data_IF_213553125497
#
_entry.id   IF_213553125497
#
_cell.length_a   1.000
_cell.length_b   1.000
_cell.length_c   1.000
_cell.angle_alpha   90.00
_cell.angle_beta   90.00
_cell.angle_gamma   90.00
#
_symmetry.space_group_name_H-M   'P 1'
#
loop_
_entity.id
_entity.type
_entity.pdbx_description
1 polymer ?
#
# COMPACT_ATOMS: atom_id res chain seq x y z
N UNK A 1 -41.74 8.02 17.51
CA UNK A 1 -41.24 6.84 16.75
C UNK A 1 -40.31 5.73 17.57
N UNK A 2 -40.11 4.77 17.17
CA UNK A 2 -39.57 3.64 18.12
C UNK A 2 -37.93 4.08 17.58
N UNK A 3 -36.84 3.62 18.35
CA UNK A 3 -35.44 3.45 17.31
C UNK A 3 -35.61 2.63 16.47
N UNK A 4 -36.41 1.17 15.72
CA UNK A 4 -36.07 0.87 14.77
C UNK A 4 -37.10 1.71 13.66
N UNK A 5 -37.81 2.44 13.84
CA UNK A 5 -38.40 3.42 12.89
C UNK A 5 -37.52 4.53 12.35
N UNK A 6 -36.54 4.83 13.15
CA UNK A 6 -35.63 6.04 12.82
C UNK A 6 -34.19 5.32 11.88
N UNK A 7 -33.98 3.57 11.89
CA UNK A 7 -32.93 3.25 11.36
C UNK A 7 -33.36 2.84 9.65
N UNK A 8 -32.40 3.48 8.61
CA UNK A 8 -32.54 3.04 7.21
C UNK A 8 -31.07 2.89 6.93
N UNK A 9 -31.09 2.62 6.12
CA UNK A 9 -29.68 1.73 5.24
C UNK A 9 -28.29 2.63 5.44
N UNK A 10 -29.04 4.02 4.94
CA UNK A 10 -27.79 4.99 4.86
C UNK A 10 -27.78 5.81 6.52
N UNK A 11 -28.46 5.74 7.24
CA UNK A 11 -27.97 5.89 8.51
C UNK A 11 -27.12 4.63 9.30
N UNK A 12 -27.72 3.88 8.85
CA UNK A 12 -26.47 2.56 9.48
C UNK A 12 -25.36 2.59 8.96
N UNK A 13 -25.19 3.27 7.40
CA UNK A 13 -23.89 2.87 6.61
C UNK A 13 -22.92 4.28 7.82
N UNK A 14 -23.81 5.38 7.26
CA UNK A 14 -22.82 6.71 7.74
C UNK A 14 -22.84 6.66 9.44
N UNK A 15 -23.21 5.71 9.89
CA UNK A 15 -23.00 5.29 11.85
C UNK A 15 -22.29 4.01 11.99
N UNK A 16 -21.75 3.70 11.05
CA UNK A 16 -20.83 2.46 10.66
C UNK A 16 -19.48 2.74 9.72
N UNK A 17 -19.11 3.20 9.03
CA UNK A 17 -18.29 2.99 8.39
C UNK A 17 -16.86 4.33 8.15
N UNK A 18 -16.04 5.20 7.90
CA UNK A 18 -15.16 3.47 7.95
C UNK A 18 -14.91 2.51 9.22
N UNK A 19 -14.57 1.54 9.40
CA UNK A 19 -14.97 0.51 10.14
C UNK A 19 -13.86 0.92 11.42
N UNK A 20 -12.76 1.83 11.52
CA UNK A 20 -12.09 2.34 12.69
C UNK A 20 -12.43 3.82 12.94
N UNK A 21 -13.45 4.54 11.93
CA UNK A 21 -13.81 5.62 12.19
C UNK A 21 -12.17 6.45 12.09
N UNK A 22 -11.79 7.14 13.05
CA UNK A 22 -10.53 8.22 13.09
C UNK A 22 -9.72 7.55 13.78
N UNK A 23 -9.50 6.60 14.40
CA UNK A 23 -9.11 5.78 15.25
C UNK A 23 -7.37 5.78 14.68
N UNK A 24 -7.00 5.43 13.87
CA UNK A 24 -6.10 5.31 13.39
C UNK A 24 -5.36 7.03 12.39
N UNK A 25 -5.96 7.86 12.59
CA UNK A 25 -5.91 8.79 12.47
C UNK A 25 -5.51 9.47 13.41
N UNK A 26 -6.03 9.34 14.48
CA UNK A 26 -5.20 9.98 16.01
C UNK A 26 -4.13 9.35 16.68
N UNK A 27 -4.26 7.94 15.91
CA UNK A 27 -2.60 7.34 16.20
C UNK A 27 -1.55 7.87 15.59
N UNK A 28 -2.00 7.67 14.73
CA UNK A 28 -0.39 8.82 13.61
C UNK A 28 -0.16 10.21 13.77
N UNK A 29 -1.34 11.00 13.79
CA UNK A 29 -1.37 12.47 14.67
C UNK A 29 -0.35 12.42 15.53
N UNK A 30 -0.57 11.48 16.78
CA UNK A 30 -0.19 11.47 18.03
C UNK A 30 1.34 10.62 18.24
N UNK A 31 1.70 9.77 16.94
CA UNK A 31 2.69 9.06 17.17
C UNK A 31 4.23 10.21 17.50
N UNK A 32 5.08 10.03 18.25
CA UNK A 32 6.15 10.94 18.38
C UNK A 32 7.04 9.85 17.75
N UNK A 33 7.45 10.10 16.59
CA UNK A 33 8.98 9.52 16.04
C UNK A 33 10.38 9.86 16.16
N UNK A 34 10.54 8.73 17.16
CA UNK A 34 11.88 8.87 17.54
C UNK A 34 13.32 9.64 16.69
N UNK A 35 14.22 9.99 16.94
CA UNK A 35 15.54 10.62 16.50
C UNK A 35 16.02 9.32 16.00
N UNK A 36 16.75 9.01 14.57
CA UNK A 36 17.22 7.99 14.00
C UNK A 36 16.21 6.91 14.01
N UNK A 37 14.50 7.04 13.50
CA UNK A 37 13.55 6.51 13.07
C UNK A 37 12.83 6.30 12.50
N UNK A 38 11.95 5.75 11.58
CA UNK A 38 10.45 6.14 10.69
C UNK A 38 9.73 5.20 11.24
N UNK A 39 8.54 6.01 11.01
CA UNK A 39 7.10 4.96 11.33
C UNK A 39 6.18 4.68 10.23
N UNK A 40 6.19 3.72 9.76
CA UNK A 40 4.75 3.49 9.45
C UNK A 40 3.89 2.84 9.36
N UNK A 41 2.60 2.69 8.61
CA UNK A 41 1.35 2.16 9.20
C UNK A 41 0.87 1.50 7.54
N UNK A 42 0.35 0.34 7.64
CA UNK A 42 -0.37 0.11 6.45
C UNK A 42 -1.83 0.07 5.70
N UNK A 43 -2.22 1.04 5.18
CA UNK A 43 -3.15 1.04 5.10
C UNK A 43 -3.67 0.18 4.42
N UNK A 44 -3.78 -1.19 4.08
CA UNK A 44 -4.50 -2.32 3.28
C UNK A 44 -4.32 -1.56 1.43
N UNK A 45 -4.10 -2.89 0.75
CA UNK A 45 -3.43 -2.99 -0.03
C UNK A 45 -2.04 -2.29 -0.45
N UNK A 46 -1.33 -1.79 -1.03
CA UNK A 46 -0.20 -1.40 -0.95
C UNK A 46 -0.27 0.34 0.10
N UNK A 47 -1.39 0.89 0.20
CA UNK A 47 -1.39 2.06 0.94
C UNK A 47 -0.55 2.34 1.89
N UNK A 48 0.24 2.74 2.37
CA UNK A 48 1.48 3.12 3.34
C UNK A 48 1.16 4.66 3.62
N UNK A 49 1.07 4.79 5.41
CA UNK A 49 1.67 5.82 5.76
C UNK A 49 2.73 6.24 5.99
N UNK A 50 3.63 7.05 6.22
CA UNK A 50 5.10 7.35 6.46
C UNK A 50 5.18 8.13 7.08
N UNK A 51 5.88 8.68 8.74
CA UNK A 51 6.21 9.95 9.52
C UNK A 51 7.35 9.15 9.91
N UNK A 52 8.17 10.59 9.44
CA UNK A 52 9.80 10.33 9.48
C UNK A 52 9.89 11.22 11.07
N UNK A 53 10.88 11.09 11.67
CA UNK A 53 11.85 11.49 13.23
C UNK A 53 11.26 13.56 13.19
N UNK A 54 11.28 13.93 11.82
CA UNK A 54 11.24 15.08 11.68
C UNK A 54 9.78 15.92 11.61
N UNK A 55 8.75 14.72 11.34
CA UNK A 55 7.33 14.33 11.60
C UNK A 55 6.80 15.32 10.14
N UNK A 56 7.38 14.88 9.09
CA UNK A 56 6.92 14.63 7.79
C UNK A 56 6.33 13.40 7.52
N UNK A 57 5.14 13.90 6.70
CA UNK A 57 4.06 12.63 6.58
C UNK A 57 3.72 12.34 4.91
N UNK A 58 4.09 11.32 4.44
CA UNK A 58 3.85 10.92 3.28
C UNK A 58 3.06 9.78 3.35
N UNK A 59 2.28 9.89 3.00
CA UNK A 59 0.86 8.99 2.20
C UNK A 59 1.21 8.71 0.40
N UNK A 60 1.43 7.29 0.41
CA UNK A 60 1.46 6.64 -0.80
C UNK A 60 0.28 5.34 -0.88
N UNK A 61 0.19 5.34 -2.27
CA UNK A 61 -0.59 4.21 -2.57
C UNK A 61 -2.01 4.35 -2.48
N UNK A 62 -2.35 5.57 -1.44
CA UNK A 62 -3.93 5.24 -0.67
C UNK A 62 -5.08 5.08 -1.14
N UNK A 63 -5.98 3.81 -1.02
CA UNK A 63 -6.63 3.30 -1.65
C UNK A 63 -7.76 3.08 -0.80
N UNK A 64 -8.91 3.63 -1.13
CA UNK A 64 -10.47 3.87 -0.13
C UNK A 64 -11.30 3.42 -0.81
N UNK A 65 -11.46 2.79 -2.03
CA UNK A 65 -12.65 2.09 -3.14
C UNK A 65 -12.64 0.38 -2.67
N UNK A 66 -14.05 0.06 -3.23
CA UNK A 66 -14.28 -1.00 -2.74
C UNK A 66 -13.74 -1.38 -4.20
N UNK A 67 -14.17 -3.27 -4.27
CA UNK A 67 -14.10 -4.60 -5.42
C UNK A 67 -15.89 -4.00 -6.40
N UNK A 68 -15.86 -5.57 -6.76
CA UNK A 68 -17.38 -5.77 -6.94
C UNK A 68 -18.26 -5.90 -5.98
N UNK A 69 -19.27 -4.78 -6.71
CA UNK A 69 -20.50 -4.60 -5.05
C UNK A 69 -21.71 -5.60 -5.72
N UNK A 70 -21.62 -6.09 -7.04
CA UNK A 70 -22.72 -6.64 -7.42
C UNK A 70 -22.30 -7.51 -8.57
N UNK A 71 -23.00 -9.17 -9.13
CA UNK A 71 -23.17 -9.93 -9.41
C UNK A 71 -24.16 -9.76 -10.89
N UNK A 72 -24.32 -8.60 -11.09
CA UNK A 72 -25.54 -8.34 -12.37
C UNK A 72 -25.15 -8.33 -13.53
N UNK A 73 -23.55 -7.79 -13.48
CA UNK A 73 -22.91 -7.57 -14.80
C UNK A 73 -22.02 -8.89 -14.98
N UNK A 74 -22.27 -9.66 -16.02
CA UNK A 74 -21.75 -10.77 -15.96
C UNK A 74 -20.12 -10.98 -16.86
N UNK A 75 -19.99 -9.99 -17.43
CA UNK A 75 -18.93 -9.69 -18.65
C UNK A 75 -18.12 -8.46 -17.62
N UNK A 76 -16.94 -9.26 -17.74
CA UNK A 76 -15.44 -8.07 -17.81
C UNK A 76 -15.84 -6.62 -18.93
N UNK A 77 -14.92 -5.59 -18.25
CA UNK A 77 -15.16 -4.46 -19.27
C UNK A 77 -14.34 -5.03 -20.70
N UNK A 78 -14.58 -4.70 -21.42
CA UNK A 78 -14.01 -5.03 -22.91
C UNK A 78 -12.50 -4.26 -22.76
N UNK A 79 -11.44 -5.30 -22.96
CA UNK A 79 -10.21 -4.33 -23.22
C UNK A 79 -9.92 -4.24 -22.41
N UNK A 80 -10.27 -5.08 -21.18
CA UNK A 80 -9.42 -4.43 -19.19
C UNK A 80 -8.14 -5.24 -19.61
N UNK A 81 -7.07 -5.16 -18.76
CA UNK A 81 -5.63 -5.56 -18.85
C UNK A 81 -5.98 -7.38 -18.46
N UNK A 82 -6.94 -7.83 -17.56
CA UNK A 82 -6.66 -9.14 -17.39
C UNK A 82 -7.52 -9.80 -18.90
N UNK A 83 -8.72 -8.90 -19.07
CA UNK A 83 -8.48 -9.58 -20.84
C UNK A 83 -7.78 -9.78 -21.63
N UNK A 84 -6.94 -8.44 -21.75
CA UNK A 84 -6.14 -8.55 -22.85
C UNK A 84 -4.50 -9.30 -22.45
N UNK A 85 -4.84 -10.27 -21.66
CA UNK A 85 -3.51 -10.72 -21.08
C UNK A 85 -3.82 -12.04 -20.94
N UNK A 86 -5.24 -12.50 -20.62
CA UNK A 86 -6.12 -14.33 -20.84
C UNK A 86 -7.05 -14.47 -21.44
N UNK A 87 -7.60 -13.21 -22.15
CA UNK A 87 -8.58 -13.47 -23.23
C UNK A 87 -10.08 -13.93 -22.21
N UNK A 88 -9.94 -13.64 -21.01
CA UNK A 88 -11.42 -14.20 -20.00
C UNK A 88 -12.55 -13.16 -21.12
N UNK A 89 -13.43 -13.38 -20.95
CA UNK A 89 -14.94 -12.75 -21.03
C UNK A 89 -15.54 -12.51 -19.26
N UNK A 90 -15.77 -13.78 -18.26
CA UNK A 90 -16.89 -13.01 -16.92
C UNK A 90 -16.05 -12.63 -16.36
N UNK A 91 -16.71 -11.97 -15.67
CA UNK A 91 -16.48 -11.04 -14.96
C UNK A 91 -15.75 -11.13 -13.47
N UNK A 92 -14.35 -10.94 -13.21
CA UNK A 92 -13.12 -11.25 -12.27
C UNK A 92 -14.03 -10.76 -11.00
N UNK A 93 -14.17 -12.13 -9.91
CA UNK A 93 -14.91 -11.97 -8.85
C UNK A 93 -14.03 -11.16 -7.36
N UNK A 94 -13.14 -10.20 -8.01
CA UNK A 94 -12.48 -9.23 -7.29
C UNK A 94 -13.27 -8.47 -5.76
N UNK A 95 -13.27 -9.20 -4.79
CA UNK A 95 -13.88 -8.29 -3.81
C UNK A 95 -12.77 -7.71 -2.99
N UNK A 96 -13.28 -6.40 -1.97
CA UNK A 96 -12.33 -5.87 -0.70
C UNK A 96 -12.90 -6.96 0.16
N UNK A 97 -11.18 -7.48 0.81
CA UNK A 97 -11.33 -8.32 1.49
C UNK A 97 -10.87 -7.55 2.96
N UNK A 98 -10.35 -6.71 3.32
CA UNK A 98 -9.95 -5.82 4.35
C UNK A 98 -10.87 -4.77 4.67
N UNK A 99 -11.08 -4.12 5.86
CA UNK A 99 -11.77 -2.81 6.25
C UNK A 99 -11.12 -1.53 5.54
N UNK A 100 -11.29 -0.77 5.67
CA UNK A 100 -10.73 1.22 5.60
C UNK A 100 -10.34 1.89 6.83
N UNK A 101 -9.23 1.29 7.20
CA UNK A 101 -8.64 1.56 8.90
C UNK A 101 -8.42 2.84 8.87
N UNK A 102 -8.03 3.81 8.30
CA UNK A 102 -8.05 5.12 7.55
C UNK A 102 -9.03 6.18 7.13
N UNK A 103 -9.70 6.85 7.81
CA UNK A 103 -10.32 7.83 7.53
C UNK A 103 -10.16 9.19 6.37
N UNK A 104 -10.18 8.73 5.09
CA UNK A 104 -9.45 10.20 4.44
C UNK A 104 -9.60 11.77 4.60
N UNK A 105 -11.17 11.76 4.93
CA UNK A 105 -11.61 12.61 5.48
C UNK A 105 -11.30 13.46 6.73
N UNK A 106 -10.43 12.41 7.58
CA UNK A 106 -9.87 13.29 9.02
C UNK A 106 -8.47 13.65 8.93
N UNK A 107 -8.16 13.05 7.52
CA UNK A 107 -6.26 13.49 7.08
C UNK A 107 -6.63 15.33 7.45
N UNK A 108 -5.72 15.85 8.38
CA UNK A 108 -5.38 16.93 8.68
C UNK A 108 -3.75 17.60 8.29
N UNK A 109 -2.74 16.31 8.66
CA UNK A 109 -1.55 16.55 8.60
C UNK A 109 -1.07 15.64 7.69
N UNK A 110 -0.17 16.15 6.52
CA UNK A 110 0.33 15.53 5.29
C UNK A 110 0.96 16.34 4.47
N UNK A 111 2.29 16.02 4.06
CA UNK A 111 2.81 17.03 3.20
C UNK A 111 2.96 16.79 1.91
N UNK A 112 3.00 15.15 1.66
CA UNK A 112 2.70 14.81 0.09
C UNK A 112 1.91 13.36 -0.16
N UNK A 113 1.46 12.90 -1.30
CA UNK A 113 0.26 12.15 -1.83
C UNK A 113 0.90 12.12 -2.93
N UNK A 114 1.29 10.31 -2.70
CA UNK A 114 2.04 9.23 -4.01
C UNK A 114 0.94 8.48 -3.84
N UNK A 115 1.46 8.44 -5.87
CA UNK A 115 1.34 7.04 -6.64
C UNK A 115 1.71 6.49 -7.40
N UNK A 116 2.21 5.49 -7.21
CA UNK A 116 3.05 4.52 -7.88
C UNK A 116 2.86 4.41 -9.13
N UNK A 117 1.60 4.54 -9.82
CA UNK A 117 0.76 3.72 -11.16
C UNK A 117 -0.69 4.07 -11.13
N UNK A 118 -1.19 3.79 -11.84
CA UNK A 118 -2.62 4.83 -12.41
C UNK A 118 -3.89 3.96 -12.07
N UNK A 119 -2.61 2.38 -12.05
CA UNK A 119 -4.50 1.41 -11.31
C UNK A 119 -5.04 1.63 -10.64
N UNK A 120 -6.26 1.91 -10.59
CA UNK A 120 -7.41 2.11 -9.70
C UNK A 120 -7.33 1.52 -8.24
N UNK A 121 -6.51 1.01 -7.91
CA UNK A 121 -6.18 0.14 -6.38
C UNK A 121 -4.79 1.02 -5.78
N UNK A 122 -4.07 2.02 -6.89
CA UNK A 122 -2.78 2.69 -6.14
C UNK A 122 -2.75 4.44 -6.14
N UNK A 123 -4.28 4.50 -7.14
CA UNK A 123 -5.30 6.45 -6.94
C UNK A 123 -6.04 6.27 -6.59
N UNK A 124 -6.53 7.49 -6.00
CA UNK A 124 -7.89 7.59 -5.26
C UNK A 124 -8.11 8.98 -5.50
N UNK A 125 -9.48 9.51 -5.69
CA UNK A 125 -10.17 10.42 -6.07
C UNK A 125 -10.60 11.32 -5.00
N UNK A 126 -11.45 10.23 -3.74
CA UNK A 126 -11.33 10.58 -2.80
C UNK A 126 -10.63 11.20 -1.69
N UNK A 127 -9.41 10.49 -1.49
CA UNK A 127 -7.90 10.91 -1.21
C UNK A 127 -7.82 11.92 -1.42
N UNK A 128 -7.81 12.69 -2.81
CA UNK A 128 -7.86 14.06 -3.56
C UNK A 128 -8.97 15.07 -2.83
N UNK A 129 -9.70 14.33 -3.27
CA UNK A 129 -11.21 15.21 -2.47
C UNK A 129 -10.85 15.40 -1.03
N UNK A 130 -10.18 14.90 -0.44
CA UNK A 130 -10.55 15.31 1.03
C UNK A 130 -8.85 16.04 1.37
N UNK A 131 -8.18 16.20 1.12
CA UNK A 131 -6.66 16.60 1.11
C UNK A 131 -7.22 17.86 0.38
N UNK A 132 -7.42 18.10 -0.20
CA UNK A 132 -8.00 19.42 -0.85
C UNK A 132 -8.86 20.38 -0.13
N UNK A 133 -9.92 19.60 0.60
CA UNK A 133 -10.94 19.96 1.43
C UNK A 133 -10.08 20.84 2.70
N UNK A 134 -9.40 19.78 3.09
CA UNK A 134 -9.10 20.05 4.39
C UNK A 134 -7.68 20.16 5.10
N UNK A 135 -6.19 20.24 3.96
CA UNK A 135 -5.32 20.49 4.07
C UNK A 135 -4.61 21.78 3.46
N UNK A 136 -3.23 22.15 3.57
CA UNK A 136 -2.93 23.40 3.30
C UNK A 136 -2.27 23.13 1.77
N UNK A 137 -2.65 23.74 0.99
CA UNK A 137 -2.16 24.23 -0.62
C UNK A 137 -0.73 24.05 -0.68
N UNK A 138 -0.18 23.73 -0.19
CA UNK A 138 1.19 23.01 -0.39
C UNK A 138 1.31 21.95 -0.35
N UNK A 139 0.46 21.29 0.17
CA UNK A 139 0.29 19.27 -0.20
C UNK A 139 0.65 19.02 -1.82
N UNK A 140 1.69 18.38 -1.70
CA UNK A 140 1.78 18.25 -2.89
C UNK A 140 1.28 16.75 -3.82
N UNK A 141 1.17 16.68 -4.92
CA UNK A 141 0.60 14.78 -4.98
C UNK A 141 1.64 14.78 -6.23
N UNK A 142 2.29 13.63 -6.25
CA UNK A 142 3.65 13.55 -6.84
C UNK A 142 3.54 11.86 -7.57
N UNK A 143 3.69 11.63 -9.00
CA UNK A 143 3.17 10.51 -9.88
C UNK A 143 4.06 11.02 -10.95
N UNK A 144 3.83 9.16 -11.33
CA UNK A 144 4.01 9.21 -13.10
C UNK A 144 2.98 10.55 -13.71
N UNK A 145 4.01 10.26 -15.26
CA UNK A 145 2.88 11.20 -15.99
C UNK A 145 1.16 10.50 -16.07
N UNK A 146 0.57 9.44 -16.01
CA UNK A 146 -0.73 8.97 -16.01
C UNK A 146 -1.12 8.96 -14.51
N UNK A 147 -0.44 9.35 -13.49
CA UNK A 147 -0.94 9.53 -12.19
C UNK A 147 -1.15 11.16 -12.18
N UNK A 148 -0.57 11.99 -12.52
CA UNK A 148 -1.07 13.16 -12.37
C UNK A 148 -1.96 14.04 -13.79
N UNK A 149 -1.74 13.49 -14.78
CA UNK A 149 -3.28 13.50 -15.77
C UNK A 149 -4.53 12.71 -15.09
N UNK A 150 -4.81 11.73 -14.16
CA UNK A 150 -5.44 11.40 -13.52
C UNK A 150 -6.32 12.55 -12.75
N UNK A 151 -5.36 13.04 -11.91
CA UNK A 151 -5.27 14.03 -10.27
C UNK A 151 -5.56 15.24 -11.24
N UNK A 152 -5.62 16.03 -12.02
CA UNK A 152 -5.73 17.25 -12.82
C UNK A 152 -7.19 16.49 -13.71
N UNK A 153 -7.28 15.69 -14.04
CA UNK A 153 -8.33 15.48 -14.73
C UNK A 153 -9.84 15.21 -13.49
N UNK A 154 -9.53 14.95 -12.44
CA UNK A 154 -10.64 14.57 -11.52
C UNK A 154 -10.36 16.62 -10.68
N UNK A 155 -9.82 17.46 -10.66
CA UNK A 155 -9.58 18.50 -10.53
C UNK A 155 -8.79 18.97 -9.89
N UNK A 156 -7.62 18.44 -9.28
CA UNK A 156 -6.42 18.62 -8.66
C UNK A 156 -5.73 19.75 -9.57
N UNK A 157 -5.69 21.08 -8.88
CA UNK A 157 -4.39 22.13 -9.25
C UNK A 157 -2.97 21.72 -10.02
N UNK A 158 -2.98 22.24 -11.21
CA UNK A 158 -1.67 21.09 -12.07
C UNK A 158 -0.60 21.88 -11.13
N UNK A 159 -0.41 22.75 -10.31
CA UNK A 159 0.53 23.43 -9.63
C UNK A 159 0.94 22.81 -8.16
N UNK A 160 0.04 21.73 -8.29
CA UNK A 160 0.13 21.14 -6.72
C UNK A 160 0.43 19.68 -7.17
N UNK A 161 0.48 19.43 -8.71
CA UNK A 161 1.26 17.98 -8.71
C UNK A 161 2.84 18.25 -9.49
N UNK A 162 3.56 17.07 -8.58
CA UNK A 162 4.92 16.79 -9.46
C UNK A 162 4.87 15.69 -10.55
N UNK A 163 5.24 15.72 -11.23
CA UNK A 163 5.16 14.34 -12.30
C UNK A 163 6.96 14.06 -12.20
N UNK A 164 6.67 12.59 -11.96
CA UNK A 164 8.14 12.33 -11.64
C UNK A 164 8.38 10.92 -12.82
N UNK A 165 9.99 10.84 -13.52
CA UNK A 165 10.10 9.79 -13.68
C UNK A 165 11.40 8.89 -13.37
N UNK A 166 11.83 7.76 -13.55
CA UNK A 166 12.90 7.33 -12.93
C UNK A 166 14.29 7.98 -13.45
N UNK A 167 15.06 8.30 -12.32
CA UNK A 167 15.97 9.55 -11.64
C UNK A 167 16.00 10.41 -11.11
N UNK A 168 14.48 10.89 -11.13
CA UNK A 168 14.08 12.07 -10.33
C UNK A 168 13.96 11.87 -9.24
N UNK A 169 14.39 13.15 -8.18
CA UNK A 169 14.44 13.04 -6.84
C UNK A 169 13.54 14.63 -6.54
N UNK A 170 12.61 14.28 -5.59
CA UNK A 170 11.73 15.05 -4.80
C UNK A 170 12.19 15.72 -3.36
N UNK A 171 12.58 16.93 -2.89
CA UNK A 171 12.29 16.76 -1.13
C UNK A 171 11.28 17.18 -0.78
N UNK A 172 10.61 16.10 0.31
CA UNK A 172 9.54 17.02 1.02
C UNK A 172 9.94 17.03 2.57
N UNK A 173 9.86 18.03 3.26
CA UNK A 173 10.33 17.87 4.71
C UNK A 173 11.63 17.69 4.80
N UNK A 174 11.86 16.23 5.90
CA UNK A 174 13.25 15.68 5.83
C UNK A 174 13.34 14.69 5.17
N UNK A 175 12.39 14.42 4.49
CA UNK A 175 12.85 12.93 3.32
C UNK A 175 13.20 13.84 2.38
N UNK A 176 14.00 12.60 1.17
CA UNK A 176 14.10 12.52 0.08
C UNK A 176 13.56 11.75 -0.47
N UNK A 177 12.42 11.62 -1.51
CA UNK A 177 12.14 10.67 -2.54
C UNK A 177 12.74 10.92 -3.78
N UNK A 178 13.14 9.61 -4.05
CA UNK A 178 13.85 8.76 -5.34
C UNK A 178 13.06 8.33 -6.18
N UNK A 179 12.53 8.59 -7.37
CA UNK A 179 11.57 8.19 -8.04
C UNK A 179 12.60 6.89 -8.78
N UNK A 180 12.51 5.67 -9.38
CA UNK A 180 13.18 4.52 -9.99
C UNK A 180 12.26 3.89 -10.97
N UNK A 181 13.28 3.09 -11.28
CA UNK A 181 12.57 1.72 -12.55
C UNK A 181 11.32 1.13 -12.06
N UNK A 182 9.77 1.11 -12.35
CA UNK A 182 8.84 0.08 -12.20
C UNK A 182 9.01 -0.90 -13.05
N UNK A 183 8.64 -2.42 -12.26
CA UNK A 183 8.06 -3.60 -12.82
C UNK A 183 7.49 -3.79 -13.10
N UNK A 184 6.10 -3.40 -12.95
CA UNK A 184 4.87 -4.06 -13.22
C UNK A 184 4.46 -3.82 -14.48
N UNK A 185 4.60 -5.07 -15.53
CA UNK A 185 4.43 -5.60 -16.63
C UNK A 185 2.24 -5.45 -17.00
N UNK A 186 1.79 -5.41 -16.05
CA UNK A 186 0.41 -5.54 -16.03
C UNK A 186 -0.53 -3.77 -16.63
N UNK A 187 0.63 -3.24 -16.01
CA UNK A 187 0.59 -1.45 -16.63
C UNK A 187 0.96 -1.46 -18.25
N UNK A 188 1.99 -2.13 -18.65
CA UNK A 188 2.09 -2.09 -20.30
C UNK A 188 0.83 -2.58 -20.72
N UNK A 189 0.01 -3.27 -20.33
CA UNK A 189 -0.97 -4.14 -20.87
C UNK A 189 -2.00 -3.36 -20.63
N UNK A 190 -2.53 -2.39 -19.78
CA UNK A 190 -3.29 -1.26 -19.45
C UNK A 190 -3.39 -0.30 -20.10
N UNK A 191 -4.37 -0.25 -21.33
CA UNK A 191 -4.57 0.91 -22.24
C UNK A 191 -5.68 1.14 -22.64
N UNK A 192 -6.17 2.38 -22.96
CA UNK A 192 -7.54 3.06 -23.25
C UNK A 192 -8.71 2.23 -24.58
N UNK A 193 -9.91 2.25 -24.33
CA UNK A 193 -10.22 0.86 -25.25
C UNK A 193 -10.23 1.80 -26.31
N UNK A 194 -10.81 0.81 -27.52
CA UNK A 194 -10.09 1.30 -28.85
C UNK A 194 -8.40 0.80 -29.18
N UNK A 195 -7.22 0.63 -28.07
CA UNK A 195 -6.28 0.52 -28.57
C UNK A 195 -6.11 -1.01 -29.21
N UNK A 196 -5.34 -1.31 -29.85
CA UNK A 196 -4.89 -2.23 -29.95
C UNK A 196 -2.97 -2.60 -29.61
N UNK A 197 -3.32 -3.55 -28.65
CA UNK A 197 -1.49 -4.04 -28.08
C UNK A 197 -0.98 -4.90 -29.50
N UNK A 198 -1.63 -5.84 -29.75
CA UNK A 198 -1.17 -7.01 -30.38
C UNK A 198 -0.25 -6.47 -31.68
N UNK A 199 1.28 -6.56 -31.83
CA UNK A 199 2.15 -6.42 -32.63
C UNK A 199 2.42 -4.85 -32.69
N UNK A 200 1.93 -3.87 -31.61
CA UNK A 200 2.77 -2.55 -31.51
C UNK A 200 3.94 -2.54 -31.00
N UNK A 201 4.46 -1.41 -31.13
CA UNK A 201 5.47 -1.16 -30.05
C UNK A 201 4.80 -1.04 -28.24
N UNK A 202 6.09 -1.46 -27.65
CA UNK A 202 5.79 -1.57 -25.72
C UNK A 202 5.12 -0.41 -25.24
N UNK A 203 4.24 0.20 -24.33
CA UNK A 203 4.11 1.25 -24.13
C UNK A 203 5.70 1.62 -23.46
N UNK A 204 5.89 2.85 -23.02
CA UNK A 204 6.57 3.47 -22.11
C UNK A 204 6.71 3.33 -21.15
N UNK A 205 7.20 2.31 -19.59
CA UNK A 205 6.63 2.18 -18.15
C UNK A 205 6.89 3.85 -17.40
N UNK A 206 8.18 4.15 -17.69
CA UNK A 206 8.17 5.57 -16.94
C UNK A 206 7.16 6.59 -16.74
N UNK A 207 6.55 6.75 -18.04
CA UNK A 207 5.17 7.27 -18.39
C UNK A 207 4.05 6.85 -17.24
N UNK A 208 4.27 5.64 -16.85
CA UNK A 208 3.09 4.84 -15.94
C UNK A 208 3.22 4.65 -15.12
N UNK A 209 4.44 4.14 -14.67
CA UNK A 209 4.81 3.81 -13.42
C UNK A 209 6.20 3.83 -12.67
N UNK A 210 6.09 4.11 -11.61
CA UNK A 210 7.94 4.58 -10.92
C UNK A 210 7.55 3.31 -9.60
N UNK A 211 8.66 2.94 -8.81
CA UNK A 211 8.80 2.66 -7.68
C UNK A 211 9.50 3.76 -7.04
N UNK A 212 9.29 3.70 -5.53
CA UNK A 212 9.85 4.92 -4.83
C UNK A 212 10.86 4.49 -3.99
N UNK A 213 11.98 4.86 -3.83
CA UNK A 213 12.94 5.31 -2.97
C UNK A 213 12.78 6.39 -1.72
N UNK A 214 12.30 6.23 -0.73
CA UNK A 214 11.97 7.40 0.22
C UNK A 214 13.29 7.12 1.27
N UNK A 215 14.16 8.22 1.19
CA UNK A 215 15.37 8.45 1.83
C UNK A 215 14.63 9.08 3.15
N UNK A 216 15.01 8.65 4.58
CA UNK A 216 14.44 9.25 5.70
C UNK A 216 15.47 9.15 6.49
N UNK A 217 15.87 10.43 7.48
CA UNK A 217 16.95 10.00 8.74
C UNK A 217 16.91 9.21 9.33
N UNK A 218 15.93 8.21 9.57
CA UNK A 218 15.88 6.93 10.42
C UNK A 218 15.80 5.51 9.52
N UNK A 219 16.09 5.82 8.20
CA UNK A 219 16.30 4.91 7.03
C UNK A 219 15.55 4.77 5.58
N UNK A 220 15.95 4.18 4.96
CA UNK A 220 15.03 4.42 3.51
C UNK A 220 14.51 3.12 3.60
N UNK A 221 13.49 3.82 2.86
CA UNK A 221 12.00 2.56 2.52
C UNK A 221 11.99 2.57 1.29
N UNK A 222 11.60 1.17 0.43
CA UNK A 222 11.40 1.14 -0.78
C UNK A 222 10.10 0.70 -0.79
N UNK A 223 9.20 1.04 -2.07
CA UNK A 223 8.10 1.10 -2.38
C UNK A 223 8.16 0.38 -3.63
N UNK A 224 7.24 -0.74 -3.88
CA UNK A 224 7.31 -1.36 -5.34
C UNK A 224 6.35 -0.93 -6.24
N UNK A 225 5.37 -0.12 -5.61
CA UNK A 225 3.91 -0.33 -6.32
C UNK A 225 3.36 -1.80 -6.13
N UNK A 226 2.94 -2.22 -7.16
CA UNK A 226 2.80 -3.80 -7.47
C UNK A 226 3.69 -4.68 -8.39
N UNK A 227 4.62 -3.93 -8.62
CA UNK A 227 5.96 -4.48 -9.68
C UNK A 227 6.08 -5.65 -9.50
N UNK A 228 5.92 -6.47 -10.62
CA UNK A 228 6.47 -7.72 -10.77
C UNK A 228 7.85 -7.74 -10.89
N UNK A 229 8.36 -9.54 -10.83
CA UNK A 229 9.59 -9.93 -10.61
C UNK A 229 10.79 -8.86 -11.76
N UNK A 230 11.60 -8.19 -11.26
CA UNK A 230 12.70 -7.62 -11.98
C UNK A 230 13.68 -7.91 -11.61
N UNK A 231 15.05 -9.01 -12.80
CA UNK A 231 16.28 -8.76 -12.24
C UNK A 231 16.97 -7.48 -11.64
N UNK A 232 16.38 -6.24 -12.05
CA UNK A 232 16.62 -4.85 -12.51
C UNK A 232 16.54 -4.51 -11.07
N UNK A 233 16.43 -4.92 -9.84
CA UNK A 233 16.30 -4.96 -8.28
C UNK A 233 17.44 -4.93 -8.34
N UNK A 234 18.19 -5.87 -8.59
CA UNK A 234 19.99 -6.09 -8.33
C UNK A 234 20.53 -4.61 -8.30
N UNK A 235 19.81 -3.46 -9.49
CA UNK A 235 20.59 -2.45 -9.84
C UNK A 235 20.29 -1.46 -8.93
N UNK A 236 19.33 -1.53 -8.29
CA UNK A 236 18.36 -0.46 -7.36
C UNK A 236 19.53 -0.63 -5.94
N UNK A 237 19.09 -1.89 -5.69
CA UNK A 237 20.58 -2.57 -3.90
C UNK A 237 21.55 -2.10 -4.41
N UNK A 238 21.97 -2.17 -6.08
CA UNK A 238 23.95 -1.68 -5.94
C UNK A 238 24.04 -0.42 -5.59
N UNK A 239 23.10 0.29 -6.21
CA UNK A 239 22.95 2.01 -6.41
C UNK A 239 22.51 2.17 -4.94
N UNK A 240 21.76 1.85 -4.01
CA UNK A 240 21.46 2.46 -3.19
C UNK A 240 21.17 1.66 -1.94
N UNK A 241 20.98 1.90 -0.43
CA UNK A 241 21.29 1.21 0.60
C UNK A 241 19.42 1.55 1.03
N UNK A 242 19.10 0.39 0.98
CA UNK A 242 17.43 0.04 1.13
C UNK A 242 17.69 -0.56 2.44
N UNK A 243 16.72 -0.13 3.18
CA UNK A 243 16.79 -1.16 5.15
C UNK A 243 15.66 -1.43 4.54
N UNK A 244 14.21 -0.68 4.56
CA UNK A 244 12.88 -1.41 4.01
C UNK A 244 12.19 -1.95 2.66
N UNK A 245 11.72 -3.05 2.48
CA UNK A 245 11.40 -3.23 0.84
C UNK A 245 9.89 -3.79 0.84
N UNK A 246 8.85 -3.12 0.98
CA UNK A 246 7.83 -3.24 0.62
C UNK A 246 7.21 -4.40 -0.74
N UNK A 247 7.51 -5.45 -0.94
CA UNK A 247 6.40 -6.33 -2.47
C UNK A 247 4.97 -6.89 -2.65
N UNK A 248 4.53 -6.12 -3.50
CA UNK A 248 3.25 -7.02 -3.77
C UNK A 248 3.30 -8.41 -3.85
N UNK A 249 2.11 -9.33 -3.01
CA UNK A 249 2.35 -10.34 -3.01
C UNK A 249 0.79 -10.99 -3.36
N UNK A 250 0.94 -12.12 -3.68
CA UNK A 250 -0.70 -12.60 -3.99
C UNK A 250 -0.97 -13.60 -4.63
N UNK A 251 -2.09 -14.64 -4.21
CA UNK A 251 -1.93 -16.40 -4.76
C UNK A 251 -2.74 -15.73 -6.71
N UNK A 252 -1.79 -15.75 -7.36
CA UNK A 252 -1.97 -15.59 -8.90
C UNK A 252 -3.04 -16.94 -9.25
N UNK A 253 -4.25 -16.41 -10.27
CA UNK A 253 -5.35 -17.61 -10.66
C UNK A 253 -4.68 -18.03 -11.54
N UNK A 254 -5.21 -19.41 -11.74
CA UNK A 254 -4.51 -20.25 -13.05
C UNK A 254 -4.40 -19.31 -14.18
N UNK A 255 -3.27 -19.59 -14.63
CA UNK A 255 -3.16 -18.60 -15.90
C UNK A 255 -3.25 -17.70 -16.18
N UNK A 256 -2.96 -16.46 -14.97
CA UNK A 256 -2.58 -15.33 -14.53
C UNK A 256 -1.22 -15.45 -13.99
N UNK A 257 -0.70 -13.92 -13.91
CA UNK A 257 0.37 -13.59 -13.65
C UNK A 257 0.23 -11.72 -13.19
N UNK A 258 -0.32 -11.49 -11.83
CA UNK A 258 -0.60 -10.29 -11.80
C UNK A 258 0.19 -9.85 -10.09
N UNK A 259 0.63 -10.54 -9.53
CA UNK A 259 1.45 -10.71 -7.72
C UNK A 259 2.98 -11.38 -8.19
N UNK A 260 4.03 -11.18 -7.77
CA UNK A 260 5.12 -11.68 -7.57
C UNK A 260 4.75 -12.64 -6.35
N UNK A 261 5.47 -13.87 -6.65
CA UNK A 261 5.07 -15.18 -6.02
C UNK A 261 6.00 -15.42 -4.55
N UNK A 262 5.73 -16.37 -3.55
CA UNK A 262 6.30 -15.56 -2.43
C UNK A 262 8.24 -16.16 -2.56
N UNK A 263 8.62 -16.97 -3.35
CA UNK A 263 10.17 -16.66 -4.36
C UNK A 263 10.42 -15.62 -4.99
N UNK A 264 9.63 -15.45 -5.24
CA UNK A 264 10.15 -13.57 -6.45
C UNK A 264 9.94 -12.83 -4.87
N UNK A 265 9.59 -13.16 -3.61
CA UNK A 265 9.46 -11.60 -2.59
C UNK A 265 11.05 -11.73 -2.18
N UNK A 266 11.77 -13.31 -1.92
CA UNK A 266 12.19 -13.32 -1.15
C UNK A 266 14.05 -12.87 -2.13
N UNK A 267 13.64 -13.39 -3.61
CA UNK A 267 14.96 -13.16 -4.87
C UNK A 267 14.77 -11.46 -4.71
N UNK A 268 13.60 -10.28 -4.77
CA UNK A 268 13.72 -9.10 -4.89
C UNK A 268 14.52 -8.88 -3.39
N UNK A 269 13.76 -9.37 -2.62
CA UNK A 269 15.24 -8.89 -0.84
C UNK A 269 16.04 -8.88 -1.10
N UNK A 270 16.39 -10.01 -1.74
CA UNK A 270 18.38 -10.07 -2.32
C UNK A 270 18.55 -9.44 -3.03
N UNK A 271 18.11 -9.32 -4.39
CA UNK A 271 18.49 -8.14 -5.48
C UNK A 271 18.76 -6.79 -4.48
N UNK A 272 17.53 -6.20 -3.99
CA UNK A 272 17.39 -5.16 -3.49
C UNK A 272 18.61 -4.68 -2.14
N UNK A 273 18.84 -5.98 -1.46
CA UNK A 273 20.03 -6.27 -0.29
C UNK A 273 19.39 -5.37 0.77
N UNK A 274 18.65 -5.64 0.80
CA UNK A 274 17.49 -4.78 2.02
C UNK A 274 17.63 -5.44 3.54
N UNK A 275 17.71 -4.86 4.57
CA UNK A 275 17.89 -5.39 6.02
C UNK A 275 16.37 -5.99 6.48
N UNK A 276 14.80 -5.37 5.88
CA UNK A 276 13.20 -6.03 5.76
C UNK A 276 12.69 -6.29 4.62
N UNK A 277 12.02 -7.44 4.30
CA UNK A 277 11.36 -7.33 3.25
C UNK A 277 9.69 -7.43 3.82
N UNK A 278 8.72 -6.90 3.48
CA UNK A 278 7.19 -6.83 4.05
C UNK A 278 6.69 -6.86 2.41
N UNK A 279 6.09 -8.45 2.59
CA UNK A 279 4.95 -8.34 1.58
C UNK A 279 3.86 -7.58 1.81
N UNK A 280 3.19 -6.90 1.32
CA UNK A 280 1.94 -6.24 1.00
C UNK A 280 0.81 -6.63 0.07
N UNK A 281 -0.56 -6.36 -0.44
CA UNK A 281 -1.34 -5.89 -1.53
C UNK A 281 -1.88 -7.74 -1.60
N UNK A 282 -1.58 -8.61 -0.49
CA UNK A 282 -1.81 -9.84 -0.23
C UNK A 282 -3.28 -9.92 0.37
N UNK A 283 -3.46 -9.00 0.87
CA UNK A 283 -4.36 -8.64 1.94
C UNK A 283 -6.01 -8.24 0.91
N UNK A 284 -5.70 -7.54 -0.24
CA UNK A 284 -6.95 -6.55 -0.66
C UNK A 284 -8.01 -7.15 -1.46
N UNK A 285 -7.63 -8.15 -2.34
CA UNK A 285 -8.61 -8.78 -3.11
C UNK A 285 -9.10 -10.57 -2.58
N UNK A 286 -10.43 -10.72 -2.54
CA UNK A 286 -10.66 -12.33 -2.22
C UNK A 286 -10.10 -13.25 -3.03
N UNK A 287 -10.24 -12.63 -4.48
CA UNK A 287 -9.67 -14.22 -5.60
C UNK A 287 -8.47 -13.71 -6.02
N UNK A 288 -7.29 -12.93 -4.88
CA UNK A 288 -6.05 -13.44 -4.37
C UNK A 288 -5.18 -13.81 -3.00
N UNK A 289 -6.57 -14.14 -2.16
CA UNK A 289 -6.10 -15.06 -0.97
C UNK A 289 -4.38 -15.75 -1.26
N UNK A 290 -3.64 -15.12 -0.33
CA UNK A 290 -2.42 -15.74 -0.32
C UNK A 290 -2.06 -16.31 0.96
N UNK A 291 -1.23 -16.72 1.26
CA UNK A 291 -0.46 -17.66 2.69
C UNK A 291 0.87 -16.87 2.92
N UNK A 292 1.15 -15.54 3.39
CA UNK A 292 2.49 -15.04 3.65
C UNK A 292 3.56 -15.80 4.48
N UNK A 293 2.81 -17.14 5.41
CA UNK A 293 3.90 -18.28 5.59
C UNK A 293 4.76 -18.85 4.70
N UNK A 294 4.35 -19.09 3.64
CA UNK A 294 5.09 -19.17 2.77
C UNK A 294 6.14 -18.52 2.32
N UNK A 295 6.34 -17.43 2.83
CA UNK A 295 7.69 -16.33 2.71
C UNK A 295 8.55 -17.00 3.53
N UNK A 296 7.82 -16.85 4.99
CA UNK A 296 8.77 -17.27 6.46
C UNK A 296 9.62 -18.69 6.64
N UNK A 297 8.42 -19.47 5.44
CA UNK A 297 9.44 -20.98 5.69
C UNK A 297 9.99 -21.07 4.55
N UNK A 298 10.21 -20.77 3.39
CA UNK A 298 10.87 -20.53 2.55
C UNK A 298 12.22 -19.48 2.81
N UNK A 299 12.29 -19.07 3.15
CA UNK A 299 12.96 -17.77 3.72
C UNK A 299 14.10 -18.67 4.83
N UNK A 300 13.28 -19.25 6.01
CA UNK A 300 14.52 -20.18 6.67
C UNK A 300 14.35 -21.21 6.40
N UNK A 301 14.29 -21.66 5.19
CA UNK A 301 15.62 -22.76 4.37
C UNK A 301 15.98 -22.82 3.89
N UNK A 302 16.02 -21.63 3.22
CA UNK A 302 17.12 -20.91 2.47
C UNK A 302 18.49 -20.00 3.17
N UNK A 303 17.87 -19.25 4.14
CA UNK A 303 19.06 -18.02 4.72
C UNK A 303 20.04 -18.72 4.66
N UNK A 304 20.63 -19.74 5.23
CA UNK A 304 21.76 -20.07 6.15
C UNK A 304 22.73 -20.17 4.73
N UNK A 305 22.08 -21.55 3.45
CA UNK A 305 22.64 -21.47 2.35
C UNK A 305 23.03 -20.59 1.50
N UNK A 306 22.01 -19.58 1.15
CA UNK A 306 22.33 -18.42 0.47
C UNK A 306 22.68 -17.23 1.16
N UNK A 307 23.12 -17.04 2.39
CA UNK A 307 23.88 -16.21 3.47
C UNK A 307 22.59 -14.85 3.47
N UNK A 308 21.45 -14.82 3.33
CA UNK A 308 20.35 -13.99 3.23
C UNK A 308 20.47 -13.00 4.58
N UNK A 309 20.43 -11.83 4.57
CA UNK A 309 20.91 -10.75 5.48
C UNK A 309 19.78 -9.83 5.57
N UNK A 310 18.43 -10.08 4.75
CA UNK A 310 17.70 -9.81 5.19
C UNK A 310 16.50 -10.34 5.98
N UNK A 311 15.07 -10.23 6.92
CA UNK A 311 14.44 -10.68 7.70
C UNK A 311 12.83 -10.39 6.55
N UNK A 312 12.51 -11.67 6.49
CA UNK A 312 10.45 -11.15 6.36
C UNK A 312 9.74 -10.62 7.77
N UNK A 313 9.22 -9.78 7.44
CA UNK A 313 8.08 -9.08 8.70
C UNK A 313 6.48 -9.57 7.44
N UNK A 314 5.63 -10.48 8.38
CA UNK A 314 4.59 -10.49 8.32
C UNK A 314 3.75 -9.50 8.62
N UNK A 315 2.89 -8.57 8.10
CA UNK A 315 2.20 -7.44 9.08
C UNK A 315 0.50 -7.36 8.74
N UNK A 316 -0.12 -6.53 9.21
CA UNK A 316 -1.51 -6.50 9.44
C UNK A 316 -1.77 -5.39 8.65
N UNK A 317 -3.17 -5.13 8.27
CA UNK A 317 -3.51 -3.80 7.79
C UNK A 317 -4.24 -2.81 9.07
N UNK A 318 -3.15 -2.06 9.17
CA UNK A 318 -3.79 -0.90 10.19
C UNK A 318 -2.55 -0.66 11.27
N UNK A 319 -1.90 -2.05 11.14
CA UNK A 319 -0.36 -2.04 11.86
C UNK A 319 0.71 -0.84 11.49
N UNK A 320 1.45 -0.60 12.82
CA UNK A 320 2.69 0.35 13.06
C UNK A 320 3.73 -0.76 12.85
N UNK A 321 4.97 -0.30 12.19
CA UNK A 321 5.74 -0.52 11.84
C UNK A 321 7.22 0.02 12.47
N UNK A 322 7.91 0.13 12.86
CA UNK A 322 9.32 1.25 13.11
C UNK A 322 10.21 1.15 13.03
N UNK A 323 11.41 1.35 12.02
CA UNK A 323 12.95 1.35 11.42
C UNK A 323 13.55 1.93 12.54
N UNK A 324 14.59 1.02 13.18
CA UNK A 324 14.73 0.19 13.25
C UNK A 324 14.42 -0.39 13.96
N UNK A 325 13.77 0.21 15.32
CA UNK A 325 12.68 -0.44 16.30
C UNK A 325 12.82 -2.30 15.90
N UNK A 326 11.68 -1.94 15.41
CA UNK A 326 11.23 -3.71 14.79
C UNK A 326 11.92 -4.14 13.93
N UNK A 327 13.20 -4.04 13.31
CA UNK A 327 13.96 -4.49 12.22
C UNK A 327 13.57 -6.05 12.82
N UNK A 328 13.84 -6.78 14.02
CA UNK A 328 14.33 -8.31 13.96
C UNK A 328 12.98 -8.74 14.25
N UNK A 329 12.36 -8.16 14.50
CA UNK A 329 10.67 -9.16 14.07
C UNK A 329 10.07 -9.47 12.91
N UNK A 330 9.37 -10.67 13.64
CA UNK A 330 8.86 -11.27 12.49
C UNK A 330 7.30 -11.47 11.78
N UNK A 331 6.61 -10.84 12.74
CA UNK A 331 5.55 -10.90 12.70
C UNK A 331 4.77 -9.74 13.55
N UNK A 332 3.70 -9.07 12.74
CA UNK A 332 2.91 -8.29 13.58
C UNK A 332 1.87 -8.90 14.55
N UNK A 333 1.44 -8.11 15.63
CA UNK A 333 0.56 -8.48 16.23
C UNK A 333 -0.46 -7.33 16.93
N UNK A 334 -1.58 -6.90 16.66
CA UNK A 334 -2.27 -5.27 16.93
C UNK A 334 -2.10 -5.10 18.76
N UNK A 335 -1.66 -4.21 18.80
CA UNK A 335 -1.86 -4.18 20.64
C UNK A 335 -3.32 -4.85 21.33
N UNK A 336 -3.14 -5.35 22.38
CA UNK A 336 -3.78 -6.48 22.69
C UNK A 336 -4.55 -5.69 23.53
N UNK A 337 -4.44 -4.49 24.33
CA UNK A 337 -5.08 -4.23 25.47
C UNK A 337 -4.74 -4.39 26.75
N UNK A 338 -5.55 -4.13 27.81
CA UNK A 338 -5.30 -4.62 29.70
C UNK A 338 -4.01 -4.50 29.86
N UNK A 339 -3.06 -3.63 29.61
CA UNK A 339 -1.36 -3.11 30.27
C UNK A 339 -2.03 -2.67 31.25
N UNK A 340 -2.80 -2.75 31.72
CA UNK A 340 -3.29 -1.95 33.04
C UNK A 340 -3.99 -3.43 33.86
N UNK A 341 -4.26 -4.59 33.74
CA UNK A 341 -4.92 -5.18 34.47
C UNK A 341 -5.30 -5.50 36.14
N UNK A 342 -5.37 -5.46 36.48
CA UNK A 342 -5.79 -5.54 37.64
C UNK A 342 -5.29 -3.97 38.65
N UNK A 343 -5.56 -3.06 37.70
CA UNK A 343 -4.92 -1.37 38.54
C UNK A 343 -6.11 -1.22 39.74
N UNK A 344 -7.29 -1.92 39.37
CA UNK A 344 -8.49 -2.18 40.66
C UNK A 344 -8.57 -3.43 40.91
N UNK A 345 -9.26 -3.77 42.46
CA UNK A 345 -9.62 -4.96 42.56
C UNK A 345 -10.72 -5.20 41.55
N UNK A 346 -10.85 -6.48 41.33
CA UNK A 346 -11.77 -7.20 40.36
C UNK A 346 -13.44 -7.24 41.28
N UNK A 347 -14.07 -6.69 40.18
CA UNK A 347 -15.61 -6.65 41.26
C UNK A 347 -16.42 -8.43 40.59
N UNK A 348 -15.45 -9.54 41.53
CA UNK A 348 -16.10 -10.84 41.05
C UNK A 348 -16.64 -11.19 42.45
N UNK A 349 -17.63 -12.27 42.26
CA UNK A 349 -18.16 -13.09 43.54
C UNK A 349 -17.39 -13.37 44.36
N UNK A 350 -16.20 -14.22 43.58
CA UNK A 350 -14.81 -14.44 45.09
C UNK A 350 -13.52 -14.49 43.41
N UNK A 351 -12.33 -14.99 44.25
CA UNK A 351 -10.91 -14.39 43.28
C UNK A 351 -11.08 -15.69 42.28
N UNK A 352 -11.63 -16.59 42.23
CA UNK A 352 -10.99 -17.96 41.45
C UNK A 352 -12.08 -18.48 40.73
N UNK A 353 -13.26 -17.07 40.28
CA UNK A 353 -14.18 -17.17 39.47
C UNK A 353 -13.61 -17.43 37.83
N UNK A 354 -12.20 -16.43 37.49
CA UNK A 354 -12.35 -16.21 36.19
C UNK A 354 -10.37 -16.23 36.32
#
# INVERSE_FOLDING_TARGET
>A
MSKVDEITRESWILKNFPEWGTWLNEEIEEEDVKEGTVAMWWLGCTGIWLKSQGGTNLCIDYWTKHGKKTQQNKLMKEQHQHQRMIGCLKLQPNLRNVPCVLDPFAIKEVDAILSTHHHGDHIDENVAAAVLQNCDPEVKFIGPQACVELWTGWGVPAERCITVKPGDTVKVGDTEIVALDAFDRTELVTAPKGVVLKGQPVQEMDLLAVNYLIKTPGGNVYHSGDSHYSNYYAKHGNDHKIDVAFGSYGENPRGMTDKMTSVDILRMAECLNCEVVIPIHHDIWTNFQADPMEIKILWQMKKDRLKYKFKPYLWQVGGKFTFPTDKDELEYHYPRGFEDAFAIEPDLPFKSLL
#
